data_IF_143610688782
#
_entry.id   IF_143610688782
#
_cell.length_a   1.000
_cell.length_b   1.000
_cell.length_c   1.000
_cell.angle_alpha   90.00
_cell.angle_beta   90.00
_cell.angle_gamma   90.00
#
_symmetry.space_group_name_H-M   'P 1'
#
loop_
_entity.id
_entity.type
_entity.pdbx_description
1 polymer ?
#
# COMPACT_ATOMS: atom_id res chain seq x y z
N UNK A 1 -12.75 -18.74 -5.75
CA UNK A 1 -13.02 -17.49 -7.01
C UNK A 1 -13.15 -16.68 -6.12
N UNK A 2 -12.99 -14.79 -6.31
CA UNK A 2 -13.79 -14.06 -6.31
C UNK A 2 -14.61 -13.42 -7.07
N UNK A 3 -15.67 -12.66 -6.78
CA UNK A 3 -16.82 -12.31 -7.70
C UNK A 3 -16.70 -10.76 -7.62
N UNK A 4 -16.69 -10.31 -8.25
CA UNK A 4 -15.97 -8.54 -8.74
C UNK A 4 -17.41 -7.61 -9.56
N UNK A 5 -18.47 -7.32 -9.18
CA UNK A 5 -19.06 -6.38 -10.29
C UNK A 5 -19.96 -7.65 -11.68
N UNK A 6 -19.83 -8.68 -11.24
CA UNK A 6 -20.49 -9.86 -12.44
C UNK A 6 -19.21 -10.71 -12.54
N UNK A 7 -18.16 -10.19 -12.37
CA UNK A 7 -17.08 -11.21 -13.02
C UNK A 7 -16.21 -12.23 -12.23
N UNK A 8 -15.98 -13.29 -12.28
CA UNK A 8 -15.34 -14.09 -11.59
C UNK A 8 -14.08 -14.33 -11.59
N UNK A 9 -12.86 -14.07 -11.07
CA UNK A 9 -11.96 -14.46 -10.96
C UNK A 9 -10.92 -15.79 -10.07
N UNK A 10 -10.54 -16.27 -10.60
CA UNK A 10 -9.84 -17.36 -9.62
C UNK A 10 -8.66 -16.90 -9.39
N UNK A 11 -8.16 -16.65 -7.89
CA UNK A 11 -6.96 -15.72 -7.39
C UNK A 11 -6.63 -17.21 -6.29
N UNK A 12 -5.28 -17.54 -5.74
CA UNK A 12 -5.02 -17.89 -4.99
C UNK A 12 -4.79 -16.34 -3.72
N UNK A 13 -5.13 -17.15 -2.40
CA UNK A 13 -4.62 -16.21 -1.12
C UNK A 13 -3.94 -16.68 -0.45
N UNK A 14 -2.95 -15.76 0.03
CA UNK A 14 -2.07 -15.97 1.50
C UNK A 14 -3.38 -15.96 3.25
N UNK A 15 -3.13 -17.13 3.42
CA UNK A 15 -4.03 -16.96 4.95
C UNK A 15 -3.28 -16.47 5.66
N UNK A 16 -3.56 -15.13 6.57
CA UNK A 16 -2.57 -14.77 7.72
C UNK A 16 -3.83 -15.43 9.12
N UNK A 17 -3.61 -16.54 9.94
CA UNK A 17 -4.66 -16.71 10.70
C UNK A 17 -4.45 -15.88 11.64
N UNK A 18 -3.47 -14.51 12.20
CA UNK A 18 -3.09 -14.01 13.32
C UNK A 18 -3.22 -12.36 12.97
N UNK A 19 -3.18 -11.90 11.76
CA UNK A 19 -3.68 -11.01 11.11
C UNK A 19 -5.04 -10.31 12.07
N UNK A 20 -5.10 -9.01 12.58
CA UNK A 20 -5.86 -7.94 13.14
C UNK A 20 -6.27 -7.41 12.37
N UNK A 21 -7.89 -7.19 11.62
CA UNK A 21 -8.74 -6.81 10.69
C UNK A 21 -8.42 -7.78 9.27
N UNK A 22 -9.72 -8.51 9.17
CA UNK A 22 -10.13 -9.29 8.36
C UNK A 22 -9.72 -8.81 6.82
N UNK A 23 -9.18 -7.39 6.66
CA UNK A 23 -9.22 -7.00 5.07
C UNK A 23 -8.05 -8.02 4.52
N UNK A 24 -8.73 -8.34 3.41
CA UNK A 24 -8.01 -8.96 2.26
C UNK A 24 -7.26 -8.02 1.38
N UNK A 25 -6.04 -8.24 1.61
CA UNK A 25 -5.21 -7.46 0.59
C UNK A 25 -5.16 -7.85 -1.00
N UNK A 26 -5.40 -7.18 -2.05
CA UNK A 26 -5.69 -7.54 -3.58
C UNK A 26 -4.15 -6.90 -3.92
N UNK A 27 -3.83 -8.00 -4.30
CA UNK A 27 -2.13 -7.88 -5.05
C UNK A 27 -2.17 -7.74 -6.43
N UNK A 28 -1.03 -7.28 -7.22
CA UNK A 28 -0.73 -6.76 -8.51
C UNK A 28 -1.24 -7.97 -9.52
N UNK A 29 -1.17 -9.20 -8.94
CA UNK A 29 -1.46 -10.36 -9.54
C UNK A 29 -2.90 -10.33 -9.87
N UNK A 30 -3.76 -10.40 -9.00
CA UNK A 30 -5.27 -10.10 -8.38
C UNK A 30 -5.54 -8.97 -9.99
N UNK A 31 -5.10 -7.66 -9.41
CA UNK A 31 -5.34 -6.93 -10.59
C UNK A 31 -5.30 -7.25 -12.02
N UNK A 32 -4.06 -7.68 -12.30
CA UNK A 32 -3.87 -8.21 -13.84
C UNK A 32 -4.38 -9.32 -14.45
N UNK A 33 -4.56 -10.61 -13.17
CA UNK A 33 -5.71 -11.34 -13.45
C UNK A 33 -7.08 -11.03 -13.88
N UNK A 34 -7.60 -9.94 -13.42
CA UNK A 34 -8.72 -9.43 -13.10
C UNK A 34 -8.88 -8.42 -14.67
N UNK A 35 -8.02 -8.00 -14.80
CA UNK A 35 -8.20 -6.79 -15.75
C UNK A 35 -8.33 -5.36 -15.13
N UNK A 36 -8.36 -5.33 -14.28
CA UNK A 36 -8.22 -3.83 -13.37
C UNK A 36 -7.50 -3.12 -13.21
N UNK A 37 -7.79 -1.58 -13.80
CA UNK A 37 -6.94 -0.55 -14.39
C UNK A 37 -7.47 0.66 -12.62
N UNK A 38 -6.53 0.97 -12.09
CA UNK A 38 -6.69 2.27 -10.82
C UNK A 38 -6.25 3.17 -11.74
N UNK A 39 -7.05 4.18 -11.76
CA UNK A 39 -7.31 5.71 -12.17
C UNK A 39 -7.16 6.70 -10.57
N UNK A 40 -6.09 6.54 -10.43
CA UNK A 40 -5.56 7.47 -8.55
C UNK A 40 -5.69 8.89 -9.34
N UNK A 41 -5.77 9.30 -10.40
CA UNK A 41 -6.42 11.12 -10.89
C UNK A 41 -7.34 11.06 -10.70
N UNK A 42 -8.43 10.22 -11.14
CA UNK A 42 -9.81 10.51 -10.99
C UNK A 42 -10.48 9.48 -9.81
N UNK A 43 -9.47 8.87 -9.32
CA UNK A 43 -10.42 8.23 -7.52
C UNK A 43 -11.26 7.05 -8.12
N UNK A 44 -10.90 5.93 -9.42
CA UNK A 44 -12.08 5.53 -9.67
C UNK A 44 -10.80 4.09 -10.23
N UNK A 45 -11.73 3.09 -10.69
CA UNK A 45 -10.80 2.06 -11.36
C UNK A 45 -12.20 1.52 -12.34
N UNK A 46 -11.64 0.60 -13.37
CA UNK A 46 -12.54 0.49 -14.36
C UNK A 46 -11.97 -1.15 -14.76
N UNK A 47 -12.62 -2.01 -16.00
CA UNK A 47 -12.27 -3.08 -16.31
C UNK A 47 -11.28 -2.52 -17.57
N UNK A 48 -10.36 -3.47 -18.08
CA UNK A 48 -9.48 -2.75 -19.11
C UNK A 48 -10.20 -3.12 -20.61
N UNK A 49 -11.17 -3.85 -20.67
CA UNK A 49 -12.02 -4.00 -21.93
C UNK A 49 -13.19 -3.61 -21.78
N UNK A 50 -13.74 -2.36 -20.60
CA UNK A 50 -14.68 -1.26 -20.48
C UNK A 50 -14.28 -0.22 -20.10
N UNK A 51 -13.52 0.62 -20.26
CA UNK A 51 -12.96 1.89 -19.82
C UNK A 51 -14.16 2.86 -19.59
N UNK A 52 -15.10 2.48 -20.01
CA UNK A 52 -16.48 3.47 -20.41
C UNK A 52 -17.02 3.58 -18.85
N UNK A 53 -17.07 2.39 -18.41
CA UNK A 53 -17.66 2.37 -17.03
C UNK A 53 -17.00 2.09 -15.68
N UNK A 54 -16.92 3.37 -14.89
CA UNK A 54 -15.94 3.17 -14.13
C UNK A 54 -16.88 3.21 -12.77
N UNK A 55 -15.90 2.53 -12.01
CA UNK A 55 -16.31 2.61 -10.54
C UNK A 55 -15.39 3.36 -9.64
N UNK A 56 -16.41 4.23 -8.63
CA UNK A 56 -15.78 5.63 -7.74
C UNK A 56 -15.01 4.25 -6.72
N UNK A 57 -13.25 4.49 -6.09
CA UNK A 57 -13.03 4.08 -5.49
C UNK A 57 -14.53 4.51 -3.65
N UNK A 58 -14.29 3.40 -3.13
CA UNK A 58 -15.06 3.44 -1.86
C UNK A 58 -14.75 4.57 -0.93
N UNK A 59 -15.67 5.29 0.17
CA UNK A 59 -15.19 6.26 0.96
C UNK A 59 -14.51 5.12 1.88
N UNK A 60 -14.02 6.41 2.65
CA UNK A 60 -12.87 5.44 3.96
C UNK A 60 -13.55 5.25 5.09
N UNK A 61 -14.63 4.70 5.11
CA UNK A 61 -15.35 4.11 6.22
C UNK A 61 -14.84 4.23 8.03
N UNK A 62 -15.56 4.96 8.26
CA UNK A 62 -15.12 6.04 9.31
C UNK A 62 -14.49 4.96 10.66
N UNK A 63 -13.02 4.64 10.42
CA UNK A 63 -12.03 3.67 11.25
C UNK A 63 -11.45 4.80 12.34
N UNK A 64 -11.56 4.80 13.19
CA UNK A 64 -11.14 5.99 14.41
C UNK A 64 -9.96 6.03 13.71
N UNK A 65 -9.76 7.52 13.66
CA UNK A 65 -8.62 7.77 13.04
C UNK A 65 -7.39 7.49 13.07
N UNK A 66 -6.78 6.67 12.25
CA UNK A 66 -5.41 6.18 11.98
C UNK A 66 -4.43 7.63 11.92
N UNK A 67 -4.96 8.71 11.96
CA UNK A 67 -3.89 9.91 12.38
C UNK A 67 -3.04 9.93 13.86
N UNK A 68 -3.54 8.94 14.47
CA UNK A 68 -2.59 8.44 15.46
C UNK A 68 -1.80 7.33 15.27
N UNK A 69 -1.68 6.82 14.44
CA UNK A 69 -1.39 5.69 14.37
C UNK A 69 -0.27 5.51 12.53
N UNK A 70 -0.67 6.19 11.57
CA UNK A 70 0.31 6.67 10.51
C UNK A 70 1.84 7.19 11.63
N UNK A 71 2.16 6.30 12.33
CA UNK A 71 3.92 6.96 12.52
C UNK A 71 4.24 7.24 11.46
N UNK A 72 4.50 8.43 11.05
CA UNK A 72 5.61 8.03 9.74
C UNK A 72 6.52 7.18 10.18
N UNK A 73 6.74 6.14 9.73
CA UNK A 73 7.99 5.43 9.35
C UNK A 73 8.91 5.99 9.39
N UNK A 74 9.46 7.12 10.33
CA UNK A 74 11.22 7.01 10.47
C UNK A 74 11.36 5.80 10.14
N UNK A 75 12.19 5.53 9.18
CA UNK A 75 12.67 4.14 8.52
C UNK A 75 13.36 3.83 10.16
N UNK A 76 12.63 3.09 10.86
CA UNK A 76 13.20 2.22 12.00
C UNK A 76 13.14 0.53 11.65
N UNK A 77 14.12 0.43 11.14
CA UNK A 77 14.52 -0.85 11.05
C UNK A 77 13.88 -2.33 12.25
N UNK A 78 12.90 -3.04 11.61
CA UNK A 78 12.34 -4.06 12.66
C UNK A 78 13.51 -5.08 13.07
N UNK A 79 13.52 -5.41 14.22
CA UNK A 79 14.89 -6.19 14.81
C UNK A 79 14.37 -7.60 14.46
N UNK A 80 14.95 -8.32 13.48
CA UNK A 80 14.53 -9.67 13.10
C UNK A 80 15.92 -10.24 13.29
N UNK A 81 16.20 -11.57 14.11
CA UNK A 81 16.49 -12.11 14.85
C UNK A 81 18.57 -12.04 14.82
N UNK A 82 19.15 -11.14 14.15
CA UNK A 82 20.30 -10.94 14.16
C UNK A 82 20.81 -9.86 14.64
N UNK A 83 20.63 -8.98 15.75
CA UNK A 83 20.73 -7.31 15.79
C UNK A 83 22.25 -7.17 15.13
N UNK A 84 22.02 -6.18 14.42
CA UNK A 84 23.09 -5.31 13.59
C UNK A 84 24.22 -5.13 14.46
N UNK A 85 25.44 -5.44 14.46
CA UNK A 85 26.66 -4.96 15.53
C UNK A 85 26.67 -3.23 15.85
N UNK A 86 27.28 -2.47 16.38
CA UNK A 86 27.02 -1.20 16.84
C UNK A 86 27.99 -0.23 15.68
N UNK A 87 28.93 -1.39 15.13
CA UNK A 87 29.41 -0.19 14.10
C UNK A 87 28.55 -1.00 12.74
N UNK A 88 27.97 -1.56 12.52
CA UNK A 88 27.16 -1.91 11.57
C UNK A 88 25.35 -0.86 11.82
N UNK A 89 25.17 -1.23 13.11
CA UNK A 89 24.31 0.81 13.00
C UNK A 89 24.81 2.01 12.55
N UNK A 90 25.50 1.96 13.26
CA UNK A 90 26.47 3.85 12.98
C UNK A 90 26.61 3.80 11.41
N UNK A 91 26.92 2.78 10.75
CA UNK A 91 27.75 3.00 9.58
C UNK A 91 25.97 3.16 8.32
N UNK A 92 25.14 2.64 8.99
CA UNK A 92 23.77 2.23 8.56
C UNK A 92 23.08 3.55 8.57
N UNK A 93 23.11 4.17 10.18
CA UNK A 93 22.44 5.55 10.38
C UNK A 93 23.21 6.74 9.26
N UNK A 94 24.49 7.09 9.50
CA UNK A 94 25.05 7.63 8.41
C UNK A 94 24.69 7.55 6.94
N UNK A 95 24.42 6.31 6.60
CA UNK A 95 23.43 6.51 5.22
C UNK A 95 22.29 6.67 5.36
N UNK A 96 21.93 6.33 5.97
CA UNK A 96 20.15 6.92 6.34
C UNK A 96 20.21 8.38 6.12
N UNK A 97 21.36 9.05 6.88
CA UNK A 97 21.24 10.49 6.79
C UNK A 97 21.36 10.87 5.97
N UNK A 98 22.52 10.68 5.09
CA UNK A 98 22.96 10.92 3.55
C UNK A 98 21.81 10.86 2.50
N UNK A 99 21.06 9.80 2.73
CA UNK A 99 20.04 10.16 1.61
C UNK A 99 18.48 10.52 2.05
N UNK A 100 18.76 11.33 3.15
CA UNK A 100 17.34 11.79 4.02
C UNK A 100 16.58 12.87 2.68
N UNK A 101 16.62 13.34 2.07
CA UNK A 101 16.31 13.96 1.20
C UNK A 101 15.28 12.39 0.07
N UNK A 102 15.86 11.82 -0.03
CA UNK A 102 15.09 10.58 -0.64
C UNK A 102 13.63 9.81 -0.39
N UNK A 103 13.78 10.05 1.32
CA UNK A 103 12.65 9.95 2.05
C UNK A 103 11.71 10.80 2.52
N UNK A 104 12.49 11.74 2.38
CA UNK A 104 11.24 13.25 2.34
C UNK A 104 10.15 13.19 2.06
N UNK A 105 8.77 13.26 2.96
CA UNK A 105 7.44 13.35 1.72
C UNK A 105 7.35 14.58 0.65
N UNK A 106 7.17 13.99 -0.52
CA UNK A 106 7.10 14.72 -1.67
C UNK A 106 6.12 16.19 -1.11
N UNK A 107 6.49 17.23 -1.33
CA UNK A 107 6.26 18.40 -1.23
C UNK A 107 4.75 18.66 -1.76
N UNK A 108 3.50 19.01 -1.47
CA UNK A 108 2.27 18.69 -2.13
C UNK A 108 2.65 20.23 -2.87
N UNK A 109 2.53 20.34 -4.47
CA UNK A 109 2.72 21.49 -4.79
C UNK A 109 1.32 22.06 -4.80
N UNK A 110 1.53 23.16 -4.14
CA UNK A 110 0.08 24.33 -3.97
C UNK A 110 -0.24 24.96 -5.37
N UNK A 111 -0.81 24.60 -6.40
CA UNK A 111 -1.62 24.81 -7.55
C UNK A 111 -1.88 26.36 -7.18
N UNK A 112 -1.56 27.75 -7.17
CA UNK A 112 -1.64 28.91 -7.30
C UNK A 112 -2.54 28.69 -8.58
#
# INVERSE_FOLDING_TARGET
>A
MVEIEGRSVLTKFIILPKAKGNRTLLGTDFLSSAGLVLDAKNTCWYFWDNPTHKYPFGEELDTPSIAEKMSSNTCQLREESESLTSAQKEKLNLLLESFQNVFEQGEKQQLS
#
